data_IF_728689077026
#
_entry.id   IF_728689077026
#
_cell.length_a   1.000
_cell.length_b   1.000
_cell.length_c   1.000
_cell.angle_alpha   90.00
_cell.angle_beta   90.00
_cell.angle_gamma   90.00
#
_symmetry.space_group_name_H-M   'P 1'
#
loop_
_entity.id
_entity.type
_entity.pdbx_description
1 polymer ?
#
# COMPACT_ATOMS: atom_id res chain seq x y z
N UNK A 1 48.79 8.50 13.91
CA UNK A 1 48.79 7.52 14.34
C UNK A 1 47.52 7.71 15.08
N UNK A 2 46.74 6.39 14.73
CA UNK A 2 45.27 5.95 14.92
C UNK A 2 44.98 5.60 16.56
N UNK A 3 43.44 6.61 16.73
CA UNK A 3 42.85 5.83 18.22
C UNK A 3 42.77 4.64 17.80
N UNK A 4 43.39 4.16 19.33
CA UNK A 4 43.08 3.00 19.92
C UNK A 4 41.72 2.57 20.20
N UNK A 5 41.45 1.50 19.71
CA UNK A 5 39.77 1.04 20.29
C UNK A 5 39.45 0.08 21.53
N UNK A 6 39.01 0.54 22.14
CA UNK A 6 38.98 0.01 22.88
C UNK A 6 37.75 -1.51 22.88
N UNK A 7 38.67 -2.58 24.36
CA UNK A 7 38.40 -3.77 24.47
C UNK A 7 36.37 -4.20 23.70
N UNK A 8 35.45 -2.48 24.57
CA UNK A 8 34.43 -3.30 24.06
C UNK A 8 33.86 -1.90 23.65
N UNK A 9 33.51 -1.83 22.50
CA UNK A 9 32.63 -0.96 21.63
C UNK A 9 31.22 -0.59 21.87
N UNK A 10 30.71 0.70 22.43
CA UNK A 10 29.90 1.21 22.35
C UNK A 10 29.26 1.67 21.29
N UNK A 11 28.48 0.82 20.44
CA UNK A 11 27.95 1.28 19.39
C UNK A 11 26.93 2.41 19.11
N UNK A 12 25.89 2.47 20.62
CA UNK A 12 24.78 3.43 20.83
C UNK A 12 25.19 4.82 20.90
N UNK A 13 26.37 5.02 21.55
CA UNK A 13 27.09 6.04 21.51
C UNK A 13 27.61 6.54 20.00
N UNK A 14 28.60 5.58 20.03
CA UNK A 14 29.09 5.99 18.06
C UNK A 14 28.39 6.29 17.57
N UNK A 15 27.01 6.00 17.27
CA UNK A 15 26.00 6.30 16.25
C UNK A 15 25.55 7.42 16.44
N UNK A 16 25.24 7.61 17.86
CA UNK A 16 25.55 8.96 18.24
C UNK A 16 26.10 9.83 17.78
N UNK A 17 27.38 10.11 17.87
CA UNK A 17 28.56 10.60 17.54
C UNK A 17 28.72 10.81 15.60
N UNK A 18 28.17 9.77 15.33
CA UNK A 18 28.20 9.72 13.75
C UNK A 18 27.04 10.77 12.94
N UNK A 19 26.00 10.09 14.01
CA UNK A 19 24.57 11.39 13.27
C UNK A 19 24.66 12.81 14.06
N UNK A 20 25.19 13.15 14.81
CA UNK A 20 25.89 14.76 15.18
C UNK A 20 27.08 15.20 13.99
N UNK A 21 27.68 13.91 13.69
CA UNK A 21 28.87 14.50 12.60
C UNK A 21 27.87 14.69 11.04
N UNK A 22 27.10 13.98 11.06
CA UNK A 22 26.37 13.80 9.78
C UNK A 22 25.46 15.31 9.47
N UNK A 23 24.74 15.83 10.44
CA UNK A 23 23.82 16.65 11.19
C UNK A 23 24.95 18.23 10.91
N UNK A 24 26.25 18.04 11.46
CA UNK A 24 26.98 19.42 11.41
C UNK A 24 27.31 19.52 10.32
N UNK A 25 27.93 18.73 9.38
CA UNK A 25 28.39 19.00 8.20
C UNK A 25 27.26 18.73 6.60
N UNK A 26 26.19 18.92 6.88
CA UNK A 26 25.38 18.38 6.18
C UNK A 26 25.16 17.06 5.33
N UNK A 27 26.04 16.23 5.80
CA UNK A 27 26.77 15.10 5.04
C UNK A 27 25.64 14.87 3.45
N UNK A 28 24.13 14.58 3.82
CA UNK A 28 22.90 14.02 2.75
C UNK A 28 23.28 15.34 2.00
N UNK A 29 23.04 16.87 2.24
CA UNK A 29 23.13 17.61 1.32
C UNK A 29 24.42 17.79 0.72
N UNK A 30 25.85 17.54 0.84
CA UNK A 30 26.83 17.38 0.54
C UNK A 30 26.62 16.51 -0.50
N UNK A 31 26.98 15.00 -0.22
CA UNK A 31 26.58 14.08 -1.52
C UNK A 31 25.75 14.14 -2.52
N UNK A 32 24.77 15.31 -2.24
CA UNK A 32 23.49 15.58 -3.33
C UNK A 32 24.23 16.51 -4.34
N UNK A 33 25.02 17.34 -3.46
CA UNK A 33 25.41 18.53 -4.40
C UNK A 33 26.58 18.08 -5.34
N UNK A 34 27.34 17.43 -4.67
CA UNK A 34 28.34 16.56 -5.45
C UNK A 34 28.10 15.91 -6.43
N UNK A 35 27.27 15.16 -6.52
CA UNK A 35 26.32 14.35 -7.69
C UNK A 35 25.72 15.25 -8.54
N UNK A 36 25.46 16.61 -8.13
CA UNK A 36 24.65 17.92 -9.25
C UNK A 36 25.73 18.01 -9.79
N UNK A 37 27.06 18.40 -9.08
CA UNK A 37 27.99 19.40 -9.93
C UNK A 37 29.06 18.52 -10.78
N UNK A 38 28.59 17.20 -10.39
CA UNK A 38 29.62 16.17 -11.57
C UNK A 38 28.54 15.52 -12.73
N UNK A 39 27.43 16.39 -12.72
CA UNK A 39 26.52 16.04 -13.82
C UNK A 39 26.29 14.54 -14.01
N UNK A 40 25.75 13.79 -13.01
CA UNK A 40 25.71 12.32 -12.70
C UNK A 40 24.39 12.10 -13.09
N UNK A 41 23.77 11.12 -13.49
CA UNK A 41 22.54 10.33 -14.58
C UNK A 41 21.62 10.52 -12.77
N UNK A 42 20.66 10.66 -13.12
CA UNK A 42 19.22 10.68 -12.18
C UNK A 42 19.06 9.23 -11.76
N UNK A 43 19.00 8.84 -10.40
CA UNK A 43 18.23 7.72 -9.94
C UNK A 43 17.13 7.96 -9.47
N UNK A 44 16.05 7.88 -9.82
CA UNK A 44 14.94 8.18 -9.08
C UNK A 44 14.22 7.63 -7.61
N UNK A 45 14.36 8.00 -7.04
CA UNK A 45 13.72 7.18 -5.80
C UNK A 45 12.06 7.71 -5.10
N UNK A 46 11.24 6.23 -5.34
CA UNK A 46 9.81 7.14 -4.33
C UNK A 46 10.14 6.51 -2.77
N UNK A 47 9.90 7.02 -2.36
CA UNK A 47 8.80 6.88 -0.93
C UNK A 47 7.70 6.58 -0.87
N UNK A 48 7.32 5.29 -0.59
CA UNK A 48 5.66 5.25 -0.23
C UNK A 48 5.24 6.07 1.38
N UNK A 49 4.44 6.89 1.20
CA UNK A 49 4.15 8.18 2.40
C UNK A 49 3.69 7.02 3.43
N UNK A 50 3.89 7.05 5.13
CA UNK A 50 3.19 6.61 6.08
C UNK A 50 1.99 7.42 6.51
N UNK A 51 1.34 6.91 6.83
CA UNK A 51 0.33 7.91 7.33
C UNK A 51 0.85 8.21 8.90
N UNK A 52 0.40 9.36 9.47
CA UNK A 52 1.38 9.90 10.65
C UNK A 52 0.22 9.86 11.57
N UNK A 53 -0.56 9.22 11.90
CA UNK A 53 -2.01 8.75 12.78
C UNK A 53 -1.58 8.16 13.93
N UNK A 54 -0.24 7.63 13.57
CA UNK A 54 0.12 6.32 14.93
C UNK A 54 1.83 6.31 14.86
N UNK A 55 2.08 6.21 16.06
CA UNK A 55 3.60 5.60 16.31
C UNK A 55 4.47 4.66 15.62
N UNK A 56 5.40 4.95 15.23
CA UNK A 56 6.11 4.33 14.42
C UNK A 56 6.12 2.21 15.04
N UNK A 57 6.45 1.37 14.58
CA UNK A 57 6.82 0.71 14.90
C UNK A 57 7.81 -0.39 14.09
N UNK A 58 8.57 -1.88 14.23
CA UNK A 58 9.60 -2.45 13.57
C UNK A 58 9.64 -2.68 12.47
N UNK A 59 8.67 -3.08 11.55
CA UNK A 59 7.92 -2.83 10.16
C UNK A 59 8.71 -1.57 9.91
N UNK A 60 8.34 -0.62 10.05
CA UNK A 60 8.71 1.15 9.65
C UNK A 60 10.47 0.97 9.55
N UNK A 61 10.90 0.79 10.61
CA UNK A 61 12.41 0.19 10.69
C UNK A 61 12.97 -0.53 9.51
N UNK A 62 12.50 -1.80 9.23
CA UNK A 62 12.94 -2.59 8.48
C UNK A 62 12.58 -2.19 6.82
N UNK A 63 11.55 -1.41 6.47
CA UNK A 63 11.24 -0.80 5.45
C UNK A 63 12.38 0.27 5.30
N UNK A 64 12.49 0.80 5.85
CA UNK A 64 13.55 2.26 5.58
C UNK A 64 15.03 1.62 5.54
N UNK A 65 15.52 0.38 6.58
CA UNK A 65 16.68 0.17 6.04
C UNK A 65 16.77 -0.61 4.95
N UNK A 66 16.14 -1.04 4.61
CA UNK A 66 16.37 -1.84 2.72
C UNK A 66 16.00 -0.39 1.98
N UNK A 67 15.05 0.61 1.99
CA UNK A 67 14.87 1.96 0.87
C UNK A 67 16.05 2.76 1.33
N UNK A 68 16.81 2.63 2.61
CA UNK A 68 18.28 3.64 2.59
C UNK A 68 19.55 2.78 1.81
N UNK A 69 19.70 1.16 2.11
CA UNK A 69 20.64 0.76 1.64
C UNK A 69 21.07 0.78 -0.06
N UNK A 70 19.76 0.80 -1.18
CA UNK A 70 20.18 0.46 -2.28
C UNK A 70 20.37 2.34 -2.93
N UNK A 71 19.46 3.53 -2.31
CA UNK A 71 19.81 4.47 -2.53
C UNK A 71 21.22 5.22 -2.51
N UNK A 72 21.79 4.40 -1.17
CA UNK A 72 23.49 4.77 -1.01
C UNK A 72 24.21 4.11 -1.61
N UNK A 73 23.88 2.91 -2.34
CA UNK A 73 24.49 2.25 -3.23
C UNK A 73 24.90 3.12 -4.71
N UNK A 74 23.36 3.29 -5.25
CA UNK A 74 23.40 4.27 -5.99
C UNK A 74 24.48 5.22 -6.02
N UNK A 75 23.83 5.87 -5.03
CA UNK A 75 24.62 7.26 -4.42
C UNK A 75 26.51 7.20 -5.10
N UNK A 76 26.84 5.81 -4.48
CA UNK A 76 28.03 5.68 -4.72
C UNK A 76 28.39 5.33 -5.95
N UNK A 77 27.75 4.71 -6.47
CA UNK A 77 27.73 4.03 -7.97
C UNK A 77 27.82 5.20 -8.62
N UNK A 78 28.07 6.56 -8.46
CA UNK A 78 27.85 7.60 -9.29
C UNK A 78 26.45 8.38 -9.65
N UNK A 79 25.48 7.87 -9.03
CA UNK A 79 24.33 8.41 -9.54
C UNK A 79 23.47 9.84 -8.62
N UNK A 80 22.93 10.46 -9.14
CA UNK A 80 22.43 11.31 -8.15
C UNK A 80 20.55 11.10 -8.04
N UNK A 81 20.63 10.70 -6.29
CA UNK A 81 19.47 10.15 -5.36
C UNK A 81 18.93 11.03 -4.98
N UNK A 82 17.82 11.98 -5.43
CA UNK A 82 17.24 12.57 -4.46
C UNK A 82 16.22 12.09 -3.94
N UNK A 83 15.43 12.23 -2.54
CA UNK A 83 15.29 11.64 -1.66
C UNK A 83 14.08 12.63 -0.99
N UNK A 84 13.13 12.33 -1.48
CA UNK A 84 11.84 13.53 -1.10
C UNK A 84 10.98 12.65 -0.37
N UNK A 85 10.67 12.89 1.31
CA UNK A 85 9.43 11.99 2.42
C UNK A 85 8.00 12.64 1.99
N UNK A 86 6.98 11.60 1.97
CA UNK A 86 5.62 11.85 2.23
C UNK A 86 4.93 11.65 2.72
N UNK A 87 3.72 12.36 3.43
CA UNK A 87 2.40 12.29 4.56
C UNK A 87 1.30 11.63 3.78
N UNK A 88 0.61 10.85 4.13
CA UNK A 88 -0.59 10.03 3.56
C UNK A 88 -1.67 10.42 4.46
N UNK A 89 -2.40 11.51 4.23
CA UNK A 89 -2.83 12.13 5.38
C UNK A 89 -4.85 12.35 4.90
N UNK A 90 -5.52 11.28 4.14
CA UNK A 90 -6.44 11.66 3.67
C UNK A 90 -6.97 9.87 4.35
N UNK A 91 -8.44 9.59 4.23
CA UNK A 91 -9.10 8.17 4.16
C UNK A 91 -9.55 8.05 5.22
N UNK A 92 -10.04 6.46 5.31
CA UNK A 92 -10.63 6.04 6.56
C UNK A 92 -9.59 5.86 7.89
N UNK A 93 -8.55 5.31 7.25
CA UNK A 93 -7.48 5.19 8.52
C UNK A 93 -7.10 6.60 9.72
N UNK A 94 -7.23 7.95 9.09
CA UNK A 94 -7.36 8.99 9.73
C UNK A 94 -8.88 9.16 10.30
N UNK A 95 -9.79 9.14 9.53
CA UNK A 95 -11.04 9.40 9.99
C UNK A 95 -11.29 8.48 11.32
N UNK A 96 -11.19 7.09 11.08
CA UNK A 96 -11.77 6.37 12.41
C UNK A 96 -11.25 6.34 13.54
N UNK A 97 -9.54 7.27 13.63
CA UNK A 97 -8.71 7.28 14.61
C UNK A 97 -9.89 8.90 15.28
N UNK A 98 -9.43 9.60 14.62
CA UNK A 98 -10.67 10.91 14.67
C UNK A 98 -12.01 10.92 15.59
N UNK A 99 -12.64 9.76 14.60
CA UNK A 99 -13.89 9.23 15.55
C UNK A 99 -13.74 8.47 16.71
N UNK A 100 -11.98 7.59 16.94
CA UNK A 100 -12.55 7.39 18.49
C UNK A 100 -12.05 8.55 19.00
N UNK A 101 -11.19 9.14 18.97
CA UNK A 101 -10.90 10.68 19.85
C UNK A 101 -12.15 10.77 20.15
N UNK A 102 -13.10 11.49 19.19
CA UNK A 102 -13.97 12.47 19.57
C UNK A 102 -14.85 11.45 20.40
N UNK A 103 -14.95 10.38 20.10
CA UNK A 103 -16.29 9.33 20.64
C UNK A 103 -16.21 9.33 22.34
N UNK A 104 -14.25 9.15 22.69
CA UNK A 104 -13.53 9.24 24.22
C UNK A 104 -14.02 10.57 24.50
N UNK A 105 -13.53 11.76 24.31
CA UNK A 105 -13.67 13.25 24.86
C UNK A 105 -15.41 13.89 24.89
N UNK A 106 -16.39 13.66 23.90
CA UNK A 106 -17.81 13.80 23.94
C UNK A 106 -18.47 12.78 24.70
N UNK A 107 -17.96 11.54 25.25
CA UNK A 107 -18.87 10.68 26.29
C UNK A 107 -20.08 10.07 24.84
N UNK A 108 -19.76 10.08 24.24
CA UNK A 108 -20.66 9.02 22.81
C UNK A 108 -20.35 8.80 21.61
N UNK A 109 -20.67 7.89 21.30
CA UNK A 109 -20.31 7.55 20.13
C UNK A 109 -19.85 8.38 19.04
N UNK A 110 -19.19 8.49 18.13
CA UNK A 110 -19.59 8.83 17.09
C UNK A 110 -18.46 7.71 15.99
N UNK A 111 -19.47 7.08 15.26
CA UNK A 111 -18.56 6.07 14.23
C UNK A 111 -19.42 6.09 13.07
N UNK A 112 -20.57 6.69 12.68
CA UNK A 112 -21.40 6.61 11.75
C UNK A 112 -21.48 8.04 10.74
N UNK A 113 -21.62 7.90 9.61
CA UNK A 113 -21.93 9.11 9.02
C UNK A 113 -22.93 10.14 9.35
N UNK A 114 -23.73 9.44 9.78
CA UNK A 114 -25.17 10.79 10.26
C UNK A 114 -24.60 11.27 11.99
N UNK A 115 -23.91 10.56 12.43
CA UNK A 115 -22.94 11.18 13.70
C UNK A 115 -22.09 12.11 12.98
N UNK A 116 -21.37 11.61 12.33
CA UNK A 116 -19.86 13.09 11.28
C UNK A 116 -20.49 14.13 11.15
N UNK A 117 -21.66 13.90 10.14
CA UNK A 117 -22.89 15.04 9.62
C UNK A 117 -23.51 15.78 11.11
N UNK A 118 -24.10 15.52 12.02
CA UNK A 118 -24.48 16.17 13.28
C UNK A 118 -22.97 16.64 13.73
N UNK A 119 -22.16 16.18 14.20
CA UNK A 119 -21.03 16.98 14.49
C UNK A 119 -20.68 18.25 13.62
N UNK A 120 -20.60 18.23 12.73
CA UNK A 120 -20.33 19.05 11.10
C UNK A 120 -18.83 18.89 10.67
N UNK A 121 -18.72 18.69 9.60
CA UNK A 121 -18.11 18.24 8.52
C UNK A 121 -17.03 18.99 8.35
N UNK A 122 -17.39 20.51 8.66
CA UNK A 122 -16.12 21.10 8.59
C UNK A 122 -15.57 21.22 9.88
N UNK A 123 -15.76 20.91 10.72
CA UNK A 123 -15.07 20.61 12.68
C UNK A 123 -14.81 19.31 12.39
N UNK A 124 -15.25 18.17 11.58
CA UNK A 124 -14.33 16.81 11.37
C UNK A 124 -13.20 16.74 11.13
N UNK A 125 -13.10 17.34 9.37
CA UNK A 125 -12.06 17.86 9.12
C UNK A 125 -11.00 18.61 9.61
N UNK A 126 -11.07 19.31 10.16
CA UNK A 126 -10.34 19.89 11.26
C UNK A 126 -9.40 19.40 11.86
N UNK A 127 -10.18 18.06 12.63
CA UNK A 127 -9.71 16.89 13.29
C UNK A 127 -8.79 16.50 12.96
N UNK A 128 -9.14 16.10 11.69
CA UNK A 128 -8.59 15.17 10.75
C UNK A 128 -7.04 15.17 10.55
N UNK A 129 -7.20 16.99 10.11
CA UNK A 129 -6.04 17.61 9.28
C UNK A 129 -4.95 17.76 10.72
N UNK A 130 -5.64 18.21 12.14
CA UNK A 130 -4.68 18.47 13.30
C UNK A 130 -4.15 17.01 13.86
N UNK A 131 -5.16 15.62 13.33
CA UNK A 131 -4.37 14.56 14.05
C UNK A 131 -3.14 13.99 12.89
N UNK A 132 -3.10 14.76 11.64
CA UNK A 132 -1.86 13.95 10.88
C UNK A 132 -0.62 14.37 11.25
N UNK A 133 -0.60 15.59 12.00
CA UNK A 133 0.79 15.71 12.53
C UNK A 133 1.11 15.50 13.73
N UNK A 134 0.10 14.54 14.88
CA UNK A 134 0.41 14.27 16.15
C UNK A 134 1.70 13.78 16.20
N UNK A 135 2.18 12.40 15.72
CA UNK A 135 2.99 11.58 16.05
C UNK A 135 4.66 12.40 14.94
N UNK A 136 4.28 12.94 13.71
CA UNK A 136 5.33 14.05 13.35
C UNK A 136 7.31 13.76 13.60
N UNK A 137 6.72 14.27 14.79
CA UNK A 137 7.97 13.98 15.69
C UNK A 137 8.92 12.79 16.20
N UNK A 138 7.92 11.78 16.09
CA UNK A 138 8.21 10.44 16.80
C UNK A 138 8.53 9.36 15.65
N UNK A 139 8.22 9.81 14.21
CA UNK A 139 8.42 9.56 13.02
C UNK A 139 9.98 10.47 12.49
N UNK A 140 10.27 11.54 12.55
CA UNK A 140 11.08 12.41 12.43
C UNK A 140 12.04 11.62 13.40
N UNK A 141 12.15 11.35 14.46
CA UNK A 141 13.16 11.34 15.56
C UNK A 141 13.45 9.82 15.07
N UNK A 142 12.38 8.69 14.94
CA UNK A 142 13.10 7.61 14.14
C UNK A 142 13.98 7.60 13.14
N UNK A 143 13.21 8.07 12.05
CA UNK A 143 14.40 8.40 11.07
C UNK A 143 15.50 8.65 10.91
N UNK A 144 15.75 9.66 11.88
CA UNK A 144 17.24 10.45 12.27
C UNK A 144 17.97 9.04 12.87
N UNK A 145 17.55 8.84 14.04
CA UNK A 145 18.15 7.67 14.50
C UNK A 145 18.30 5.71 13.40
N UNK A 146 17.60 6.03 12.92
CA UNK A 146 17.86 4.55 11.90
C UNK A 146 19.46 5.33 10.58
N UNK A 147 19.33 6.45 10.78
CA UNK A 147 19.92 6.85 9.72
C UNK A 147 19.74 6.44 8.70
N UNK A 148 18.42 7.23 8.10
CA UNK A 148 17.55 7.03 6.63
C UNK A 148 17.32 8.53 6.54
N UNK A 149 18.27 8.89 5.25
CA UNK A 149 18.59 9.99 4.40
C UNK A 149 17.71 10.55 3.60
N UNK A 150 16.51 11.05 4.22
CA UNK A 150 15.87 11.18 3.37
C UNK A 150 15.40 13.18 3.68
N UNK A 151 14.59 13.84 2.66
CA UNK A 151 14.34 15.09 2.95
C UNK A 151 12.91 15.25 3.83
N UNK A 152 12.79 15.81 5.11
CA UNK A 152 11.39 15.44 5.97
C UNK A 152 11.26 17.23 5.75
N UNK A 153 11.89 18.17 5.40
CA UNK A 153 11.88 19.77 5.19
C UNK A 153 10.76 20.00 4.50
N UNK A 154 10.86 19.13 3.24
CA UNK A 154 10.30 19.16 2.48
C UNK A 154 9.22 18.39 2.03
N UNK A 155 8.67 17.54 2.52
CA UNK A 155 8.00 16.46 2.60
C UNK A 155 6.86 16.69 1.92
N UNK A 156 6.35 15.90 0.86
CA UNK A 156 4.93 15.90 0.54
C UNK A 156 3.36 15.67 1.69
N UNK A 157 2.53 16.32 1.25
CA UNK A 157 0.99 15.91 2.32
C UNK A 157 -0.19 15.84 1.22
N UNK A 158 -0.59 15.02 1.23
CA UNK A 158 -1.60 14.37 0.24
C UNK A 158 -2.92 15.61 0.17
N UNK A 159 -2.77 16.04 1.34
CA UNK A 159 -3.95 17.30 1.54
C UNK A 159 -3.49 18.70 1.24
N UNK A 160 -1.95 18.88 0.57
CA UNK A 160 -1.76 19.79 0.17
C UNK A 160 -2.54 20.13 -1.46
N UNK A 161 -2.72 21.08 -1.49
CA UNK A 161 -3.27 21.72 -2.83
C UNK A 161 -2.43 21.74 -3.91
N UNK A 162 -1.61 21.55 -4.32
CA UNK A 162 -0.69 21.39 -5.33
C UNK A 162 -0.92 19.72 -5.46
N UNK A 163 -0.65 18.77 -4.46
CA UNK A 163 -1.32 17.42 -4.54
C UNK A 163 -2.41 17.21 -5.36
N UNK A 164 -3.41 17.71 -4.25
CA UNK A 164 -4.78 17.89 -4.84
C UNK A 164 -5.15 18.05 -6.16
N UNK A 165 -4.72 19.33 -6.28
CA UNK A 165 -5.00 19.69 -8.01
C UNK A 165 -4.21 18.68 -8.70
N UNK A 166 -3.01 18.10 -8.75
CA UNK A 166 -2.51 16.89 -9.53
C UNK A 166 -3.35 15.93 -9.90
N UNK A 167 -3.97 15.91 -8.24
CA UNK A 167 -4.92 14.05 -8.59
C UNK A 167 -6.34 14.78 -9.60
N UNK A 168 -6.42 16.10 -9.25
CA UNK A 168 -7.76 16.17 -10.09
C UNK A 168 -7.65 16.62 -11.73
N UNK A 169 -6.42 16.89 -11.89
CA UNK A 169 -6.11 16.84 -13.21
C UNK A 169 -5.88 15.15 -13.79
N UNK A 170 -5.20 14.42 -12.86
CA UNK A 170 -5.26 12.56 -13.09
C UNK A 170 -6.82 11.90 -13.41
N UNK A 171 -7.51 12.57 -12.76
CA UNK A 171 -9.21 12.04 -12.74
C UNK A 171 -9.56 12.80 -14.14
N UNK A 172 -9.55 14.46 -14.17
CA UNK A 172 -10.26 15.06 -15.39
C UNK A 172 -9.68 14.43 -16.19
N UNK A 173 -7.46 13.61 -16.93
CA UNK A 173 -7.62 12.91 -17.93
C UNK A 173 -8.39 11.82 -17.83
N UNK A 174 -8.65 11.18 -17.14
CA UNK A 174 -9.45 9.76 -17.06
C UNK A 174 -10.89 9.56 -17.53
N UNK A 175 -11.30 10.89 -17.46
CA UNK A 175 -12.76 11.52 -17.87
C UNK A 175 -12.97 11.92 -19.30
N UNK A 176 -11.62 12.38 -19.18
CA UNK A 176 -12.01 12.84 -20.65
C UNK A 176 -11.43 11.53 -22.17
N UNK A 177 -10.80 10.94 -21.31
CA UNK A 177 -10.94 9.69 -22.08
C UNK A 177 -11.78 8.30 -21.99
N UNK A 178 -12.39 8.50 -21.28
CA UNK A 178 -13.87 7.74 -20.95
C UNK A 178 -13.51 6.72 -20.10
N UNK A 179 -12.66 6.53 -19.29
CA UNK A 179 -11.82 5.70 -18.36
C UNK A 179 -12.72 5.82 -17.10
N UNK A 180 -13.06 7.08 -17.18
CA UNK A 180 -13.95 7.33 -15.41
C UNK A 180 -15.07 7.17 -15.84
N UNK A 181 -16.05 6.59 -15.16
CA UNK A 181 -17.60 6.23 -15.53
C UNK A 181 -18.11 6.45 -14.32
N UNK A 182 -19.63 6.29 -14.32
CA UNK A 182 -20.40 6.40 -13.52
C UNK A 182 -21.62 4.93 -13.77
N UNK A 183 -21.44 4.13 -12.80
CA UNK A 183 -22.39 2.83 -12.83
C UNK A 183 -23.17 2.26 -11.87
N UNK A 184 -24.09 1.39 -12.05
CA UNK A 184 -24.72 0.80 -10.73
C UNK A 184 -24.37 -0.76 -10.83
N UNK A 185 -23.49 -1.30 -9.91
CA UNK A 185 -22.60 -2.48 -9.80
C UNK A 185 -23.09 -3.19 -7.99
N UNK A 186 -22.98 -4.11 -8.27
CA UNK A 186 -22.69 -4.84 -7.20
C UNK A 186 -21.15 -4.60 -6.55
N UNK A 187 -20.72 -3.91 -5.11
CA UNK A 187 -19.60 -3.91 -4.77
C UNK A 187 -19.91 -4.72 -3.11
N UNK A 188 -18.70 -4.34 -2.74
CA UNK A 188 -18.21 -4.67 -0.90
C UNK A 188 -18.34 -3.20 -0.80
N UNK A 189 -19.42 -3.19 0.38
CA UNK A 189 -20.15 -2.33 1.45
C UNK A 189 -19.52 -2.63 2.93
N UNK A 190 -19.19 -0.97 3.13
CA UNK A 190 -18.45 -1.02 4.58
C UNK A 190 -20.18 -0.71 5.56
N UNK A 191 -20.93 -1.79 6.13
CA UNK A 191 -21.59 -0.87 6.68
C UNK A 191 -21.89 -0.23 7.63
N UNK A 192 -21.06 -0.06 8.66
CA UNK A 192 -20.57 0.53 9.20
C UNK A 192 -20.31 2.24 9.18
N UNK A 193 -19.07 2.47 7.82
CA UNK A 193 -19.44 3.78 7.54
C UNK A 193 -20.09 4.25 6.16
N UNK A 194 -20.89 3.18 5.44
CA UNK A 194 -22.10 3.56 4.81
C UNK A 194 -20.94 4.09 3.34
N UNK A 195 -20.00 3.10 3.15
CA UNK A 195 -19.12 3.18 1.68
C UNK A 195 -18.77 2.18 1.22
N UNK A 196 -18.60 2.41 -0.14
CA UNK A 196 -17.99 1.02 -0.51
C UNK A 196 -16.36 1.09 -0.81
N UNK A 197 -16.21 -0.41 -0.87
CA UNK A 197 -14.54 -0.72 -0.60
C UNK A 197 -14.27 -1.35 -2.11
N UNK A 198 -12.70 -0.98 -2.12
CA UNK A 198 -12.35 -1.54 -3.03
C UNK A 198 -11.77 -3.14 -3.04
N UNK A 199 -11.27 -3.88 -4.16
CA UNK A 199 -10.94 -5.38 -3.82
C UNK A 199 -9.42 -5.64 -2.90
N UNK A 200 -9.08 -4.50 -3.41
CA UNK A 200 -7.60 -4.36 -2.42
C UNK A 200 -7.87 -3.93 -0.97
N UNK A 201 -8.47 -3.78 -0.49
CA UNK A 201 -9.41 -3.16 0.89
C UNK A 201 -9.89 -4.18 1.49
N UNK A 202 -10.54 -4.64 0.58
CA UNK A 202 -11.45 -6.05 1.52
C UNK A 202 -10.10 -7.36 1.25
N UNK A 203 -9.45 -7.87 0.21
CA UNK A 203 -8.36 -8.84 0.24
C UNK A 203 -7.84 -8.63 1.65
N UNK A 204 -7.36 -7.77 2.03
CA UNK A 204 -6.47 -7.60 3.41
C UNK A 204 -7.40 -7.65 4.55
N UNK A 205 -8.51 -7.76 4.98
CA UNK A 205 -8.82 -8.14 5.98
C UNK A 205 -9.75 -9.26 6.67
N UNK A 206 -9.20 -10.64 5.59
CA UNK A 206 -9.92 -11.86 5.59
C UNK A 206 -9.86 -12.53 7.35
N UNK A 207 -11.30 -12.72 7.52
CA UNK A 207 -11.52 -13.73 8.61
C UNK A 207 -11.96 -14.82 8.45
N UNK A 208 -11.37 -16.04 9.29
CA UNK A 208 -12.46 -17.20 9.41
C UNK A 208 -13.84 -16.59 10.73
N UNK A 209 -14.73 -16.71 10.30
CA UNK A 209 -16.04 -16.41 11.19
C UNK A 209 -16.76 -17.84 11.34
N UNK A 210 -17.80 -18.05 12.64
CA UNK A 210 -18.89 -19.12 12.27
C UNK A 210 -19.91 -18.28 11.98
N UNK A 211 -20.77 -18.85 11.08
CA UNK A 211 -21.81 -18.19 10.22
C UNK A 211 -22.72 -19.74 10.21
N UNK A 212 -24.02 -19.50 10.55
CA UNK A 212 -25.05 -20.16 10.84
C UNK A 212 -25.10 -20.93 8.95
N UNK A 213 -24.79 -22.01 9.10
CA UNK A 213 -25.20 -23.21 7.79
C UNK A 213 -26.81 -24.16 8.15
N UNK A 214 -27.37 -23.08 7.51
CA UNK A 214 -29.33 -23.63 7.15
C UNK A 214 -29.95 -23.71 5.70
N UNK A 215 -30.59 -25.27 6.15
CA UNK A 215 -31.52 -26.26 4.73
C UNK A 215 -32.65 -25.34 5.08
N UNK A 216 -32.87 -24.57 3.88
CA UNK A 216 -34.07 -24.50 3.75
C UNK A 216 -35.07 -24.97 2.50
N UNK A 217 -36.22 -25.33 2.49
CA UNK A 217 -36.92 -26.05 1.36
C UNK A 217 -37.65 -24.81 1.11
N UNK A 218 -37.81 -24.51 -0.63
CA UNK A 218 -38.73 -24.12 -1.39
C UNK A 218 -39.79 -24.93 -2.15
N UNK A 219 -41.27 -24.65 -1.52
CA UNK A 219 -42.10 -25.08 -2.68
C UNK A 219 -42.48 -24.88 -3.94
N UNK A 220 -42.19 -25.58 -4.53
CA UNK A 220 -42.99 -25.49 -6.29
C UNK A 220 -44.20 -24.50 -5.85
N UNK A 221 -43.97 -23.72 -7.16
CA UNK A 221 -45.32 -22.50 -7.25
C UNK A 221 -46.86 -23.18 -7.96
N UNK A 222 -47.46 -23.42 -6.83
CA UNK A 222 -48.86 -23.78 -7.70
C UNK A 222 -49.11 -25.78 -7.15
N UNK A 223 -47.75 -26.55 -6.43
CA UNK A 223 -47.81 -27.49 -5.82
C UNK A 223 -48.76 -27.39 -4.34
N UNK A 224 -49.44 -28.67 -4.30
CA UNK A 224 -49.65 -28.48 -2.80
C UNK A 224 -48.81 -28.99 -1.84
N UNK A 225 -49.16 -27.95 -0.47
CA UNK A 225 -47.42 -27.80 0.37
C UNK A 225 -48.49 -29.00 1.05
N UNK A 226 -47.74 -30.57 0.73
CA UNK A 226 -47.77 -31.13 1.75
C UNK A 226 -46.78 -31.21 2.86
N UNK A 227 -47.26 -30.48 3.67
CA UNK A 227 -46.53 -30.28 5.68
C UNK A 227 -45.92 -28.90 5.47
N UNK A 228 -46.86 -28.07 5.88
CA UNK A 228 -46.18 -27.31 6.91
C UNK A 228 -46.51 -28.37 8.33
N UNK A 229 -45.43 -27.62 9.03
CA UNK A 229 -44.95 -26.22 9.30
C UNK A 229 -43.56 -25.92 9.66
N UNK A 230 -43.60 -25.11 10.46
CA UNK A 230 -41.95 -25.21 11.50
C UNK A 230 -42.23 -26.33 12.07
N UNK A 231 -41.78 -27.71 11.84
CA UNK A 231 -41.73 -28.92 12.40
C UNK A 231 -39.94 -29.54 12.49
N UNK A 232 -39.35 -28.63 13.13
CA UNK A 232 -38.06 -29.41 14.04
C UNK A 232 -38.12 -30.73 13.99
N UNK A 233 -37.02 -31.47 13.31
CA UNK A 233 -37.27 -33.05 13.16
C UNK A 233 -35.70 -33.33 12.70
N UNK A 234 -34.81 -34.21 12.99
CA UNK A 234 -33.38 -33.78 13.33
C UNK A 234 -32.63 -33.56 11.29
N UNK A 235 -31.44 -32.92 11.89
CA UNK A 235 -30.53 -32.54 10.47
C UNK A 235 -29.79 -34.53 9.76
N UNK A 236 -30.73 -35.01 9.08
CA UNK A 236 -30.08 -36.16 8.69
C UNK A 236 -28.92 -35.42 7.58
N UNK A 237 -27.76 -35.56 8.20
CA UNK A 237 -26.13 -35.69 7.49
C UNK A 237 -26.16 -36.82 6.73
N UNK A 238 -26.62 -36.54 5.12
CA UNK A 238 -26.02 -37.65 4.62
C UNK A 238 -24.88 -37.15 3.92
N UNK A 239 -23.63 -38.25 4.15
CA UNK A 239 -22.14 -37.60 3.72
C UNK A 239 -22.29 -37.48 2.50
N UNK A 240 -21.17 -36.68 2.08
CA UNK A 240 -20.83 -36.02 0.93
C UNK A 240 -19.24 -37.72 0.64
N UNK A 241 -20.28 -38.59 0.12
CA UNK A 241 -19.08 -39.22 0.05
C UNK A 241 -17.98 -38.64 -1.62
N UNK A 242 -16.96 -38.91 -1.15
CA UNK A 242 -15.88 -38.23 -1.86
C UNK A 242 -15.42 -39.80 -2.82
N UNK A 243 -16.31 -39.58 -4.15
CA UNK A 243 -15.56 -40.68 -5.14
C UNK A 243 -14.68 -40.20 -6.26
N UNK A 244 -13.43 -40.39 -5.87
CA UNK A 244 -12.74 -40.22 -6.68
C UNK A 244 -12.91 -41.45 -8.01
N UNK A 245 -13.38 -40.85 -9.13
CA UNK A 245 -13.43 -41.38 -10.55
C UNK A 245 -14.24 -41.01 -11.19
N UNK A 246 -13.86 -40.90 -12.57
CA UNK A 246 -14.33 -40.52 -14.16
C UNK A 246 -14.49 -38.49 -14.05
N UNK A 247 -13.66 -38.54 -15.35
CA UNK A 247 -13.42 -37.23 -16.06
C UNK A 247 -14.72 -36.81 -16.61
N UNK A 248 -15.67 -35.63 -16.15
CA UNK A 248 -16.77 -34.91 -16.95
C UNK A 248 -16.43 -33.90 -16.80
N UNK A 249 -16.16 -33.05 -17.01
CA UNK A 249 -15.23 -31.71 -16.37
C UNK A 249 -17.06 -30.68 -16.66
N UNK A 250 -17.35 -29.98 -15.97
CA UNK A 250 -18.01 -28.27 -15.99
C UNK A 250 -16.89 -27.41 -16.33
N UNK A 251 -16.88 -26.87 -17.56
CA UNK A 251 -15.83 -26.03 -17.97
C UNK A 251 -16.55 -24.84 -17.07
N UNK A 252 -16.49 -24.19 -16.54
CA UNK A 252 -16.47 -22.77 -16.44
C UNK A 252 -16.61 -21.77 -17.70
N UNK A 253 -17.39 -21.38 -18.55
CA UNK A 253 -16.91 -20.37 -19.47
C UNK A 253 -16.99 -19.30 -18.98
N UNK A 254 -15.47 -18.46 -18.94
CA UNK A 254 -15.57 -16.91 -18.85
C UNK A 254 -16.13 -16.14 -19.58
N UNK A 255 -17.27 -15.06 -19.21
CA UNK A 255 -18.08 -14.56 -20.05
C UNK A 255 -17.05 -13.35 -20.90
N UNK A 256 -17.85 -13.53 -22.43
CA UNK A 256 -16.93 -12.94 -23.45
C UNK A 256 -16.50 -11.43 -23.23
N UNK A 257 -15.48 -10.82 -23.03
CA UNK A 257 -14.77 -10.09 -23.11
C UNK A 257 -14.18 -9.71 -24.36
N UNK A 258 -14.46 -9.12 -25.85
CA UNK A 258 -13.15 -9.25 -26.71
C UNK A 258 -12.40 -8.44 -27.10
N UNK A 259 -11.03 -8.94 -26.65
CA UNK A 259 -9.63 -8.57 -26.77
C UNK A 259 -8.57 -9.77 -27.03
N UNK A 260 -8.15 -9.56 -28.34
CA UNK A 260 -7.39 -10.44 -28.83
C UNK A 260 -5.45 -10.86 -28.19
N UNK A 261 -5.28 -11.83 -27.63
CA UNK A 261 -4.33 -11.88 -27.12
C UNK A 261 -2.78 -12.12 -28.00
N UNK A 262 -1.92 -10.78 -27.98
CA UNK A 262 -0.65 -11.22 -28.39
C UNK A 262 -0.05 -12.44 -28.45
N UNK A 263 0.79 -12.98 -29.49
CA UNK A 263 1.52 -14.61 -28.72
C UNK A 263 2.76 -13.74 -27.67
N UNK A 264 2.87 -14.60 -27.15
CA UNK A 264 4.08 -15.05 -26.22
C UNK A 264 4.76 -16.08 -26.25
N UNK A 265 6.18 -16.09 -26.31
CA UNK A 265 6.97 -16.73 -26.97
C UNK A 265 7.64 -17.44 -25.37
N UNK A 266 7.27 -18.96 -25.90
CA UNK A 266 7.73 -20.00 -24.33
C UNK A 266 9.37 -19.96 -24.85
N UNK A 267 10.10 -20.01 -23.31
CA UNK A 267 11.82 -20.36 -23.85
C UNK A 267 11.83 -21.74 -23.31
N UNK A 268 13.39 -22.36 -24.23
CA UNK A 268 13.54 -23.77 -23.33
C UNK A 268 13.38 -25.00 -24.17
N UNK A 269 14.59 -24.53 -25.38
CA UNK A 269 15.48 -25.74 -25.93
C UNK A 269 16.92 -25.73 -26.01
N UNK A 270 17.54 -26.61 -25.24
CA UNK A 270 18.59 -27.32 -25.69
C UNK A 270 19.57 -26.68 -26.68
N UNK A 271 20.52 -25.81 -26.90
CA UNK A 271 21.57 -25.78 -28.04
C UNK A 271 22.94 -26.32 -27.47
N UNK A 272 23.54 -27.37 -28.39
CA UNK A 272 25.04 -27.53 -28.56
C UNK A 272 25.75 -26.97 -29.23
N UNK A 273 27.05 -25.97 -28.79
CA UNK A 273 28.34 -25.22 -29.36
C UNK A 273 28.12 -25.64 -30.85
N UNK A 274 28.69 -24.83 -31.39
CA UNK A 274 29.94 -24.94 -32.82
C UNK A 274 31.00 -23.82 -32.41
N UNK A 275 32.06 -24.78 -32.76
CA UNK A 275 33.44 -23.74 -32.75
C UNK A 275 33.62 -23.00 -34.04
N UNK A 276 34.23 -21.69 -33.76
CA UNK A 276 35.26 -20.99 -34.98
C UNK A 276 35.12 -20.50 -36.13
N UNK A 277 35.16 -19.55 -36.38
CA UNK A 277 35.97 -19.17 -37.33
C UNK A 277 36.06 -18.07 -38.03
N UNK A 278 36.75 -17.13 -38.07
CA UNK A 278 37.13 -15.41 -38.75
C UNK A 278 36.36 -15.01 -39.98
N UNK A 279 36.73 -13.51 -39.95
CA UNK A 279 36.65 -12.88 -41.40
C UNK A 279 35.76 -11.70 -41.49
N UNK A 280 37.32 -10.50 -41.90
CA UNK A 280 36.95 -9.32 -41.35
C UNK A 280 35.88 -7.93 -42.49
N UNK A 281 36.08 -7.23 -42.73
CA UNK A 281 35.65 -6.03 -43.50
C UNK A 281 34.32 -6.14 -43.44
N UNK A 282 33.55 -4.50 -43.51
CA UNK A 282 34.10 -3.10 -44.05
C UNK A 282 33.50 -1.82 -43.48
N UNK A 283 33.91 -0.96 -42.77
CA UNK A 283 33.38 0.83 -42.92
C UNK A 283 32.33 0.86 -43.81
N UNK A 284 30.57 1.11 -43.68
CA UNK A 284 30.65 2.64 -43.50
C UNK A 284 30.16 3.03 -45.08
N UNK A 285 29.14 4.56 -45.09
CA UNK A 285 29.24 6.21 -44.30
C UNK A 285 27.67 5.62 -43.35
#
# INVERSE_FOLDING_TARGET
>A
MFRPLPPRFDFPAAEKRVLAFWDEHDVFGASLAQRRQAGAPRFVFYEGPPTANGLPHPGHCLTRAIKDVFPRYRTMTGHLVERKAGWDTHGLPVEVEVCKELTRELGHSIHTKQEIEQYGVERFNLRCIQSVFRYTREWEEMTRRLGFWVNLKDAYATFHKGYVESVWWGLKTLFERGLLYQGHKVVWWWAQGGTALSAGEVGEGYKTVDDPSVFVKFPLAGSPVEGSPLETSPVETSPVEGSESGRGGWQAHPGGGGGQPAPQVGGGGKQPAPQGGGGGEKADP
#
